data_IF_643137125481
#
_entry.id   IF_643137125481
#
_cell.length_a   1.000
_cell.length_b   1.000
_cell.length_c   1.000
_cell.angle_alpha   90.00
_cell.angle_beta   90.00
_cell.angle_gamma   90.00
#
_symmetry.space_group_name_H-M   'P 1'
#
loop_
_entity.id
_entity.type
_entity.pdbx_description
1 polymer ?
#
# COMPACT_ATOMS: atom_id res chain seq x y z
N UNK A 1 12.34 18.16 -2.50
CA UNK A 1 12.52 17.04 -1.63
C UNK A 1 12.99 16.03 -2.97
N UNK A 2 13.68 15.03 -2.56
CA UNK A 2 14.10 13.75 -3.53
C UNK A 2 13.53 12.49 -3.13
N UNK A 3 12.46 12.10 -3.53
CA UNK A 3 11.84 11.10 -3.61
C UNK A 3 11.84 9.79 -4.39
N UNK A 4 12.01 8.60 -3.53
CA UNK A 4 11.85 6.92 -4.70
C UNK A 4 10.33 7.22 -3.76
N UNK A 5 9.93 6.08 -5.40
CA UNK A 5 8.57 5.89 -5.33
C UNK A 5 8.71 4.36 -5.55
N UNK A 6 8.26 3.40 -4.62
CA UNK A 6 8.63 1.87 -5.46
C UNK A 6 7.06 1.48 -5.99
N UNK A 7 6.97 0.61 -7.03
CA UNK A 7 6.17 0.44 -8.02
C UNK A 7 5.36 1.80 -8.94
N UNK A 8 5.95 2.09 -9.04
CA UNK A 8 5.57 3.71 -9.84
C UNK A 8 5.02 3.32 -11.41
N UNK A 9 5.05 2.40 -11.67
CA UNK A 9 4.66 2.04 -12.88
C UNK A 9 2.95 2.29 -13.87
N UNK A 10 2.70 2.27 -12.33
CA UNK A 10 0.77 2.45 -12.65
C UNK A 10 -0.36 2.69 -11.58
N UNK A 11 -1.15 2.60 -11.84
CA UNK A 11 -2.31 3.41 -10.62
C UNK A 11 -2.19 4.11 -9.72
N UNK A 12 -1.74 3.84 -8.53
CA UNK A 12 -1.76 4.82 -7.07
C UNK A 12 -0.25 5.76 -6.93
N UNK A 13 0.91 4.38 -8.01
CA UNK A 13 2.67 4.88 -7.92
C UNK A 13 2.93 5.69 -9.14
N UNK A 14 1.94 5.37 -9.82
CA UNK A 14 2.03 6.25 -11.07
C UNK A 14 1.36 8.05 -11.23
N UNK A 15 0.20 7.46 -10.76
CA UNK A 15 -0.67 8.77 -9.95
C UNK A 15 0.45 9.77 -8.97
N UNK A 16 0.85 9.07 -7.50
CA UNK A 16 1.82 9.55 -6.97
C UNK A 16 3.00 10.32 -7.64
N UNK A 17 3.54 9.52 -8.50
CA UNK A 17 4.54 10.42 -9.03
C UNK A 17 4.47 11.43 -10.05
N UNK A 18 3.37 11.72 -10.96
CA UNK A 18 3.19 12.92 -11.19
C UNK A 18 2.30 14.06 -10.22
N UNK A 19 1.98 13.73 -9.54
CA UNK A 19 1.38 14.41 -7.74
C UNK A 19 2.84 14.96 -7.23
N UNK A 20 3.88 14.18 -7.06
CA UNK A 20 5.01 14.69 -6.98
C UNK A 20 5.81 15.84 -7.32
N UNK A 21 6.28 15.22 -8.66
CA UNK A 21 6.58 16.04 -9.84
C UNK A 21 5.80 17.28 -10.08
N UNK A 22 4.64 17.44 -9.93
CA UNK A 22 3.71 18.92 -10.51
C UNK A 22 4.14 20.08 -8.90
N UNK A 23 4.31 19.33 -7.80
CA UNK A 23 4.73 19.81 -6.90
C UNK A 23 6.13 20.07 -6.77
N UNK A 24 7.00 20.11 -7.65
CA UNK A 24 7.97 20.49 -7.66
C UNK A 24 9.12 19.59 -6.72
N UNK A 25 8.63 18.47 -6.51
CA UNK A 25 9.98 17.24 -6.21
C UNK A 25 10.58 16.39 -7.05
N UNK A 26 11.78 16.43 -6.73
CA UNK A 26 12.68 15.48 -7.74
C UNK A 26 12.54 14.04 -7.47
N UNK A 27 11.62 13.63 -8.50
CA UNK A 27 11.14 12.18 -8.01
C UNK A 27 11.53 10.98 -8.67
N UNK A 28 12.07 9.64 -8.10
CA UNK A 28 12.81 8.97 -8.68
C UNK A 28 11.81 7.41 -8.65
N UNK A 29 11.12 7.56 -10.20
CA UNK A 29 10.05 6.70 -9.95
C UNK A 29 11.04 4.66 -10.08
N UNK A 30 10.53 4.03 -9.51
CA UNK A 30 10.84 2.64 -9.90
C UNK A 30 9.84 1.32 -10.17
N UNK A 31 10.36 0.76 -10.54
CA UNK A 31 9.35 -0.43 -11.33
C UNK A 31 10.54 -1.98 -11.67
N UNK A 32 10.13 -3.14 -11.31
CA UNK A 32 10.82 -4.16 -11.49
C UNK A 32 10.92 -4.05 -13.32
N UNK A 33 9.67 -3.49 -14.25
CA UNK A 33 10.35 -3.51 -15.50
C UNK A 33 10.26 -1.43 -15.67
N UNK A 34 11.54 -1.30 -15.99
CA UNK A 34 11.66 0.00 -16.66
C UNK A 34 10.89 1.00 -17.27
N UNK A 35 10.61 -0.28 -18.59
CA UNK A 35 9.36 0.06 -19.50
C UNK A 35 8.16 0.62 -19.36
N UNK A 36 7.45 0.38 -18.59
CA UNK A 36 6.16 0.59 -17.64
C UNK A 36 6.29 2.09 -17.21
N UNK A 37 7.48 2.75 -16.85
CA UNK A 37 7.81 4.20 -16.27
C UNK A 37 7.77 5.33 -17.46
N UNK A 38 8.22 4.63 -18.98
CA UNK A 38 8.36 5.31 -20.13
C UNK A 38 7.65 7.13 -20.06
N UNK A 39 6.26 6.67 -19.69
CA UNK A 39 5.16 7.94 -19.84
C UNK A 39 5.46 8.75 -18.74
N UNK A 40 6.04 8.62 -17.45
CA UNK A 40 6.31 9.42 -16.38
C UNK A 40 7.52 10.79 -16.87
N UNK A 41 6.77 12.00 -16.62
CA UNK A 41 8.06 12.98 -16.75
C UNK A 41 8.74 12.63 -15.26
N UNK A 42 9.71 12.42 -15.03
CA UNK A 42 10.22 12.34 -13.86
C UNK A 42 11.95 12.48 -13.51
N UNK A 43 12.27 13.09 -12.64
CA UNK A 43 13.73 13.00 -12.59
C UNK A 43 14.53 11.78 -13.32
N UNK A 44 14.11 10.69 -12.58
CA UNK A 44 14.77 9.38 -12.71
C UNK A 44 14.04 8.57 -13.13
N UNK A 45 14.73 7.57 -13.45
CA UNK A 45 13.33 6.16 -13.73
C UNK A 45 14.83 5.11 -13.45
N UNK A 46 14.14 4.22 -12.55
CA UNK A 46 14.93 2.75 -12.12
C UNK A 46 14.42 1.41 -11.70
N UNK A 47 14.91 0.39 -12.63
CA UNK A 47 14.84 -0.64 -12.12
C UNK A 47 15.27 -1.29 -10.43
N UNK A 48 13.61 -1.51 -9.61
CA UNK A 48 13.43 -2.18 -8.72
C UNK A 48 13.12 -3.16 -8.10
N UNK A 49 13.26 -4.47 -7.92
CA UNK A 49 12.22 -5.19 -7.34
C UNK A 49 12.69 -5.68 -5.82
N UNK A 50 12.14 -5.04 -5.22
CA UNK A 50 11.82 -5.02 -3.83
C UNK A 50 11.88 -6.12 -2.58
N UNK A 51 12.36 -7.75 -3.47
CA UNK A 51 12.29 -8.75 -2.79
C UNK A 51 13.57 -9.01 -2.75
N UNK A 52 14.32 -7.93 -4.05
CA UNK A 52 15.86 -8.74 -4.28
C UNK A 52 16.59 -7.38 -3.62
N UNK A 53 17.41 -7.72 -3.07
CA UNK A 53 18.47 -6.66 -1.71
C UNK A 53 19.32 -6.21 -2.78
N UNK A 54 20.00 -6.73 -3.73
CA UNK A 54 21.07 -6.43 -4.74
C UNK A 54 20.14 -5.59 -5.61
N UNK A 55 19.33 -5.73 -5.96
CA UNK A 55 17.96 -5.34 -6.75
C UNK A 55 18.36 -3.37 -5.62
N UNK A 56 17.86 -3.54 -4.72
CA UNK A 56 17.42 -2.59 -3.58
C UNK A 56 19.08 -1.81 -4.02
N UNK A 57 19.99 -2.20 -3.14
CA UNK A 57 21.05 -2.03 -3.27
C UNK A 57 21.48 -1.03 -4.95
N UNK A 58 21.61 -1.59 -5.47
CA UNK A 58 21.90 -0.63 -7.10
C UNK A 58 21.05 0.16 -7.67
N UNK A 59 19.51 0.29 -7.02
CA UNK A 59 18.87 1.54 -7.00
C UNK A 59 19.10 2.79 -6.03
N UNK A 60 19.49 2.23 -4.82
CA UNK A 60 20.30 3.17 -4.04
C UNK A 60 21.23 4.03 -4.54
N UNK A 61 22.23 3.62 -4.94
CA UNK A 61 23.50 3.65 -5.51
C UNK A 61 23.21 4.95 -6.40
N UNK A 62 22.51 4.17 -7.15
CA UNK A 62 21.94 5.65 -8.64
C UNK A 62 21.05 6.20 -8.19
N UNK A 63 20.00 5.82 -6.96
CA UNK A 63 19.35 7.50 -6.48
C UNK A 63 19.71 8.55 -5.83
N UNK A 64 21.25 8.05 -5.87
CA UNK A 64 21.57 9.03 -4.63
C UNK A 64 21.02 9.02 -3.18
N UNK A 65 21.31 10.49 -2.52
CA UNK A 65 20.56 10.61 -1.37
C UNK A 65 18.99 11.24 -1.31
N UNK A 66 18.19 10.73 -0.41
CA UNK A 66 16.80 10.27 -0.42
C UNK A 66 16.73 11.36 0.46
N UNK A 67 15.27 11.83 0.17
CA UNK A 67 14.73 12.87 1.75
C UNK A 67 13.31 11.85 1.79
N UNK A 68 12.82 11.03 1.32
CA UNK A 68 11.05 10.53 1.51
C UNK A 68 11.33 9.45 0.31
N UNK A 69 10.50 8.06 1.33
CA UNK A 69 10.10 7.32 0.43
C UNK A 69 8.79 6.87 0.32
N UNK A 70 8.34 6.50 -0.60
CA UNK A 70 7.03 5.92 -1.20
C UNK A 70 6.79 4.53 -1.51
N UNK A 71 6.74 3.47 -0.46
CA UNK A 71 6.60 2.17 -0.58
C UNK A 71 5.11 1.81 -1.12
N UNK A 72 5.06 1.79 -1.88
CA UNK A 72 3.62 1.84 -2.94
C UNK A 72 3.84 0.37 -3.71
N UNK A 73 4.78 -0.52 -3.77
CA UNK A 73 4.89 -1.75 -4.91
C UNK A 73 3.83 -2.27 -3.52
N UNK A 74 3.34 -3.31 -4.23
CA UNK A 74 2.32 -4.45 -3.86
C UNK A 74 1.91 -5.54 -4.57
N UNK A 75 1.54 -6.56 -4.12
CA UNK A 75 0.66 -7.55 -4.50
C UNK A 75 -0.79 -8.02 -3.81
N UNK A 76 -1.87 -8.78 -4.67
CA UNK A 76 -2.98 -8.75 -4.17
C UNK A 76 -3.36 -10.36 -4.92
N UNK A 77 -2.87 -11.43 -5.46
CA UNK A 77 -3.59 -12.40 -5.97
C UNK A 77 -4.67 -12.90 -4.72
N UNK A 78 -6.01 -12.81 -5.09
CA UNK A 78 -6.90 -13.63 -4.22
C UNK A 78 -6.91 -14.91 -4.84
N UNK A 79 -7.68 -15.46 -3.24
CA UNK A 79 -8.21 -16.83 -3.58
C UNK A 79 -9.11 -17.41 -2.08
N UNK A 80 -9.16 -18.26 -2.14
CA UNK A 80 -9.48 -19.06 -0.45
C UNK A 80 -7.98 -19.65 -0.05
N UNK A 81 -8.07 -19.22 1.43
CA UNK A 81 -6.94 -19.74 2.17
C UNK A 81 -6.57 -21.08 2.38
N UNK A 82 -7.70 -21.68 1.90
CA UNK A 82 -7.72 -23.60 2.44
C UNK A 82 -6.68 -24.41 1.49
N UNK A 83 -6.32 -23.60 0.30
CA UNK A 83 -5.39 -24.45 -0.67
C UNK A 83 -4.43 -23.39 -0.98
N UNK A 84 -4.52 -22.44 -0.68
CA UNK A 84 -3.74 -21.43 -0.98
C UNK A 84 -2.12 -21.72 -1.12
N UNK A 85 -1.75 -21.07 -2.31
CA UNK A 85 -0.38 -21.70 -2.71
C UNK A 85 0.79 -21.15 -1.38
N UNK A 86 1.38 -22.11 -0.71
CA UNK A 86 2.26 -21.18 0.67
C UNK A 86 3.39 -20.63 0.30
N UNK A 87 3.95 -20.74 -0.75
CA UNK A 87 5.17 -20.25 -1.58
C UNK A 87 4.01 -18.45 -2.33
N UNK A 88 3.31 -18.56 -2.47
CA UNK A 88 2.79 -17.14 -3.19
C UNK A 88 2.28 -16.57 -2.15
N UNK A 89 2.16 -17.34 -0.74
CA UNK A 89 1.36 -16.43 0.38
C UNK A 89 2.97 -15.81 0.94
N UNK A 90 4.30 -16.22 0.82
CA UNK A 90 5.30 -15.98 1.42
C UNK A 90 5.74 -14.67 0.22
N UNK A 91 5.70 -14.84 -0.74
CA UNK A 91 5.89 -13.48 -1.87
C UNK A 91 5.28 -12.86 -1.52
N UNK A 92 4.24 -13.01 -1.44
CA UNK A 92 2.95 -11.61 -0.84
C UNK A 92 3.36 -10.95 -0.10
N UNK A 93 3.57 -11.68 1.01
CA UNK A 93 4.15 -10.78 2.85
C UNK A 93 5.63 -10.45 2.61
N UNK A 94 6.67 -11.36 1.56
CA UNK A 94 7.99 -10.49 1.20
C UNK A 94 7.62 -9.29 0.08
N UNK A 95 7.16 -9.28 -0.62
CA UNK A 95 6.88 -7.82 -1.05
C UNK A 95 6.33 -7.23 -0.22
N UNK A 96 4.82 -7.23 0.09
CA UNK A 96 4.00 -5.68 1.00
C UNK A 96 4.80 -5.44 1.81
N UNK A 97 5.30 -6.55 2.79
CA UNK A 97 6.15 -6.17 4.14
C UNK A 97 7.30 -5.78 4.22
N UNK A 98 7.95 -7.02 3.81
CA UNK A 98 9.47 -7.21 4.19
C UNK A 98 10.38 -6.03 3.47
N UNK A 99 9.59 -6.39 1.86
CA UNK A 99 10.61 -5.40 0.71
C UNK A 99 9.75 -3.85 1.22
N UNK A 100 8.94 -3.36 1.98
CA UNK A 100 9.07 -2.02 2.29
C UNK A 100 10.26 -1.80 3.19
N UNK A 101 10.38 -2.35 4.34
CA UNK A 101 11.29 -2.56 5.03
C UNK A 101 12.92 -2.56 4.53
N UNK A 102 13.10 -3.76 3.52
CA UNK A 102 14.40 -3.53 3.13
C UNK A 102 14.39 -2.62 2.20
N UNK A 103 13.78 -1.57 1.09
CA UNK A 103 14.06 -0.89 0.67
C UNK A 103 14.43 0.58 1.38
N UNK A 104 13.87 0.74 3.17
CA UNK A 104 13.95 1.75 3.81
C UNK A 104 15.57 1.35 4.85
N UNK A 105 15.76 0.51 4.95
CA UNK A 105 17.04 0.14 5.40
C UNK A 105 18.26 0.96 5.30
N UNK A 106 18.53 0.76 3.48
CA UNK A 106 19.73 1.29 3.37
C UNK A 106 20.19 3.35 3.87
N UNK A 107 19.18 4.00 4.06
CA UNK A 107 18.75 5.24 4.30
C UNK A 107 19.29 5.65 5.39
N UNK A 108 18.43 4.97 6.38
CA UNK A 108 17.86 5.00 8.16
C UNK A 108 19.39 5.86 8.39
N UNK A 109 20.35 5.40 8.35
CA UNK A 109 22.10 5.69 9.14
C UNK A 109 22.31 7.36 8.78
N UNK A 110 21.79 7.12 7.50
CA UNK A 110 22.71 8.48 6.63
C UNK A 110 20.84 9.87 7.39
N UNK A 111 20.18 9.51 7.74
CA UNK A 111 18.49 9.72 8.34
C UNK A 111 18.95 10.40 9.71
N UNK A 112 18.91 9.44 10.25
CA UNK A 112 19.38 9.68 11.97
C UNK A 112 20.70 10.64 11.82
N UNK A 113 21.34 10.81 11.07
CA UNK A 113 22.82 11.73 11.28
C UNK A 113 22.02 13.08 10.68
N UNK A 114 21.44 12.84 9.53
CA UNK A 114 20.78 14.52 9.04
C UNK A 114 19.32 15.04 10.47
N UNK A 115 19.04 13.70 11.11
CA UNK A 115 18.16 14.28 11.87
C UNK A 115 16.50 14.62 11.09
N UNK A 116 16.59 14.28 9.95
CA UNK A 116 15.15 13.79 8.79
C UNK A 116 15.30 13.22 7.78
N UNK A 117 13.85 12.79 7.56
CA UNK A 117 13.75 11.77 6.97
C UNK A 117 12.45 11.41 6.46
N UNK A 118 11.28 10.52 5.39
CA UNK A 118 10.21 10.31 5.02
C UNK A 118 10.05 9.48 4.75
N UNK A 119 8.92 8.38 5.35
CA UNK A 119 8.30 7.21 4.96
C UNK A 119 7.09 7.29 4.68
N UNK A 120 6.63 6.62 3.58
CA UNK A 120 5.36 6.71 3.40
C UNK A 120 4.76 4.96 3.37
N UNK A 121 4.48 4.74 3.56
CA UNK A 121 3.59 3.47 3.27
C UNK A 121 2.10 3.32 3.08
N UNK A 122 1.92 2.36 2.03
CA UNK A 122 1.28 2.29 1.26
C UNK A 122 0.19 1.29 1.48
N UNK A 123 -0.26 1.27 2.59
CA UNK A 123 -1.52 0.35 3.58
C UNK A 123 -2.26 -0.22 2.68
N UNK A 124 -3.65 -0.53 3.60
CA UNK A 124 -4.84 -0.17 2.82
C UNK A 124 -6.07 -0.68 4.03
N UNK A 125 -7.26 -0.61 4.06
CA UNK A 125 -8.44 -0.69 4.71
C UNK A 125 -8.02 -2.79 5.58
N UNK A 126 -7.61 -2.74 4.97
CA UNK A 126 -7.30 -4.64 4.98
C UNK A 126 -5.55 -4.12 5.80
N UNK A 127 -5.32 -3.37 5.84
CA UNK A 127 -4.21 -3.44 7.02
C UNK A 127 -5.27 -3.56 8.54
N UNK A 128 -5.85 -3.37 8.53
CA UNK A 128 -6.73 -2.91 9.90
C UNK A 128 -7.84 -4.10 9.71
N UNK A 129 -8.28 -4.45 8.90
CA UNK A 129 -9.95 -5.36 8.80
C UNK A 129 -9.41 -6.58 7.85
N UNK A 130 -9.62 -7.86 8.01
CA UNK A 130 -9.72 -9.05 6.58
C UNK A 130 -11.02 -9.10 6.09
N UNK A 131 -11.12 -9.42 4.48
CA UNK A 131 -12.58 -9.74 4.03
C UNK A 131 -11.67 -11.56 3.23
N UNK A 132 -13.09 -11.45 2.89
CA UNK A 132 -13.34 -13.06 2.37
C UNK A 132 -11.99 -12.93 1.00
N UNK A 133 -11.50 -14.26 0.33
CA UNK A 133 -10.67 -14.49 -0.24
C UNK A 133 -9.38 -13.64 -0.31
N UNK A 134 -9.29 -12.45 0.30
CA UNK A 134 -8.02 -11.81 -0.24
C UNK A 134 -6.92 -12.07 1.38
N UNK A 135 -7.07 -13.43 2.08
CA UNK A 135 -6.52 -13.45 3.16
C UNK A 135 -4.97 -13.11 3.41
N UNK A 136 -4.22 -13.64 2.14
CA UNK A 136 -2.68 -13.15 2.01
C UNK A 136 -2.26 -11.74 2.39
N UNK A 137 -3.37 -11.15 0.90
CA UNK A 137 -3.03 -9.94 1.30
C UNK A 137 -2.92 -8.77 2.02
N UNK A 138 -4.32 -9.23 3.21
CA UNK A 138 -4.95 -9.01 5.05
C UNK A 138 -3.30 -8.74 5.61
N UNK A 139 -2.74 -10.09 5.71
CA UNK A 139 -1.98 -10.55 6.35
C UNK A 139 -0.60 -9.88 6.73
N UNK A 140 -0.53 -9.55 5.14
CA UNK A 140 0.94 -8.79 4.65
C UNK A 140 0.48 -7.56 4.87
N UNK A 141 -0.66 -6.94 5.22
CA UNK A 141 -0.85 -5.15 4.95
C UNK A 141 -0.96 -4.89 6.44
N UNK A 142 -1.79 -6.08 7.47
CA UNK A 142 -1.75 -6.07 8.75
C UNK A 142 0.35 -5.87 9.23
N UNK A 143 1.10 -6.56 8.52
CA UNK A 143 2.12 -6.71 8.80
C UNK A 143 3.16 -5.61 8.57
N UNK A 144 2.72 -4.85 7.54
CA UNK A 144 3.07 -3.48 7.15
C UNK A 144 3.07 -2.45 8.09
N UNK A 145 1.77 -2.04 8.67
CA UNK A 145 0.89 -1.67 9.51
C UNK A 145 1.83 -1.70 11.26
N UNK A 146 2.01 -3.38 11.00
CA UNK A 146 2.88 -3.46 12.58
C UNK A 146 4.25 -3.00 12.76
N UNK A 147 4.80 -3.32 11.40
CA UNK A 147 6.02 -2.46 11.31
C UNK A 147 6.27 -0.76 11.13
N UNK A 148 5.08 -0.54 10.65
CA UNK A 148 5.09 1.28 10.35
C UNK A 148 5.18 1.76 12.09
N UNK A 149 4.67 1.00 13.13
CA UNK A 149 3.62 1.61 14.28
C UNK A 149 5.18 1.45 15.14
N UNK A 150 6.15 0.41 14.92
CA UNK A 150 7.37 -0.02 15.22
C UNK A 150 8.53 0.95 14.84
N UNK A 151 8.26 1.42 13.56
CA UNK A 151 8.98 2.36 13.21
C UNK A 151 9.33 4.04 13.32
N UNK A 152 7.80 4.23 13.74
CA UNK A 152 7.06 5.40 14.26
C UNK A 152 7.82 5.49 15.64
N UNK A 153 7.73 4.89 16.66
CA UNK A 153 8.41 4.35 17.72
C UNK A 153 9.92 4.77 17.49
N UNK A 154 10.45 4.06 17.20
CA UNK A 154 11.77 3.94 16.63
C UNK A 154 12.68 5.14 16.37
N UNK A 155 12.12 5.74 15.21
CA UNK A 155 12.63 6.74 14.04
C UNK A 155 12.46 7.94 14.46
N UNK A 156 11.39 8.45 15.46
CA UNK A 156 10.69 9.43 15.37
C UNK A 156 11.22 10.33 16.07
N UNK A 157 12.22 9.87 17.31
CA UNK A 157 13.06 10.52 18.56
C UNK A 157 14.41 11.29 17.05
N UNK A 158 14.95 10.44 16.12
CA UNK A 158 15.92 10.85 15.23
C UNK A 158 14.89 12.19 14.23
N UNK A 159 13.79 12.81 13.89
CA UNK A 159 13.00 13.72 13.68
C UNK A 159 12.72 12.85 12.00
N UNK A 160 12.96 11.61 11.79
CA UNK A 160 12.35 10.94 11.00
C UNK A 160 10.62 10.43 11.12
N UNK A 161 9.82 10.91 9.87
CA UNK A 161 8.57 10.63 10.13
C UNK A 161 8.11 9.26 9.54
N UNK A 162 7.22 8.54 9.73
CA UNK A 162 6.37 7.79 9.37
C UNK A 162 5.23 7.75 9.23
N UNK A 163 4.74 7.99 7.78
CA UNK A 163 3.37 8.01 7.74
C UNK A 163 2.62 6.53 6.94
N UNK A 164 1.36 6.27 7.43
CA UNK A 164 0.83 5.06 6.67
C UNK A 164 -0.81 5.57 6.53
N UNK A 165 -0.61 5.50 4.83
CA UNK A 165 -1.65 5.80 3.61
C UNK A 165 -2.60 4.75 4.05
N UNK A 166 -3.90 4.64 3.94
CA UNK A 166 -4.92 3.50 4.29
C UNK A 166 -5.99 3.81 3.48
N UNK A 167 -5.68 3.37 1.72
CA UNK A 167 -6.92 3.76 0.99
C UNK A 167 -8.06 2.19 0.96
N UNK A 168 -9.28 3.07 0.63
CA UNK A 168 -10.06 1.66 0.77
C UNK A 168 -10.25 1.37 -0.53
N UNK A 169 -11.24 0.81 -1.26
CA UNK A 169 -11.29 0.71 -2.33
C UNK A 169 -11.23 1.65 -3.72
N UNK A 170 -10.07 1.66 -4.61
CA UNK A 170 -9.55 2.71 -5.62
C UNK A 170 -9.73 1.85 -6.82
N UNK A 171 -10.65 2.66 -8.15
CA UNK A 171 -10.74 2.38 -8.92
C UNK A 171 -9.59 2.31 -9.73
N UNK A 172 -8.85 1.43 -11.27
CA UNK A 172 -9.49 0.34 -11.64
C UNK A 172 -9.58 -1.05 -10.46
N UNK A 173 -9.08 -0.55 -9.17
CA UNK A 173 -8.72 -1.85 -8.74
C UNK A 173 -7.58 -2.72 -8.67
N UNK A 174 -6.72 -2.98 -7.95
CA UNK A 174 -5.59 -3.64 -8.33
C UNK A 174 -6.08 -5.14 -8.82
N UNK A 175 -5.40 -5.32 -9.95
CA UNK A 175 -5.63 -6.64 -10.82
C UNK A 175 -4.72 -7.55 -10.13
N UNK A 176 -4.83 -8.84 -10.23
CA UNK A 176 -4.64 -10.10 -9.55
C UNK A 176 -3.79 -10.20 -10.53
N UNK A 177 -2.76 -10.30 -10.18
CA UNK A 177 -1.81 -11.14 -11.63
C UNK A 177 -2.09 -12.47 -12.08
N UNK A 178 -2.53 -13.34 -10.45
CA UNK A 178 -2.43 -14.59 -10.69
C UNK A 178 -3.11 -14.77 -9.77
N UNK A 179 -5.12 -15.02 -10.06
CA UNK A 179 -5.73 -15.06 -8.76
C UNK A 179 -5.96 -16.89 -8.84
N UNK A 180 -5.80 -17.77 -7.15
CA UNK A 180 -6.15 -18.48 -7.00
C UNK A 180 -7.65 -18.88 -7.39
N UNK A 181 -7.98 -20.18 -7.89
CA UNK A 181 -9.54 -20.28 -8.23
C UNK A 181 -9.68 -21.16 -6.43
N UNK A 182 -9.27 -22.07 -6.35
CA UNK A 182 -9.53 -22.89 -5.18
C UNK A 182 -10.63 -23.98 -5.48
N UNK A 183 -11.14 -24.48 -4.90
CA UNK A 183 -12.53 -25.29 -4.46
C UNK A 183 -13.38 -24.62 -5.35
N UNK A 184 -14.21 -26.04 -6.09
CA UNK A 184 -15.90 -25.24 -6.84
C UNK A 184 -16.54 -24.96 -5.46
N UNK A 185 -16.31 -25.31 -4.33
CA UNK A 185 -16.83 -25.58 -2.74
C UNK A 185 -17.05 -23.57 -2.75
N UNK A 186 -15.85 -22.77 -3.13
CA UNK A 186 -16.47 -21.09 -2.81
C UNK A 186 -17.11 -20.36 -3.68
N UNK A 187 -17.21 -21.31 -5.00
CA UNK A 187 -18.27 -20.48 -6.11
C UNK A 187 -18.93 -19.54 -5.71
N UNK A 188 -19.85 -19.62 -4.43
CA UNK A 188 -21.45 -19.03 -3.89
C UNK A 188 -20.31 -17.89 -2.94
N UNK A 189 -19.35 -18.27 -2.52
CA UNK A 189 -18.74 -16.93 -1.41
C UNK A 189 -17.94 -15.73 -2.36
N UNK A 190 -17.30 -16.20 -3.88
CA UNK A 190 -16.77 -15.89 -5.06
C UNK A 190 -17.77 -14.99 -5.27
N UNK A 191 -18.81 -15.15 -5.21
CA UNK A 191 -20.33 -14.77 -6.15
C UNK A 191 -20.76 -13.38 -5.56
N UNK A 192 -20.92 -13.88 -4.07
CA UNK A 192 -21.34 -12.88 -2.98
C UNK A 192 -20.38 -12.03 -2.97
N UNK A 193 -18.95 -12.42 -3.45
CA UNK A 193 -17.59 -11.25 -2.68
C UNK A 193 -17.94 -10.20 -3.90
N UNK A 194 -18.01 -10.74 -5.05
CA UNK A 194 -17.94 -9.85 -6.44
C UNK A 194 -18.88 -8.88 -6.29
N UNK A 195 -20.46 -9.43 -5.80
CA UNK A 195 -21.25 -8.63 -6.02
C UNK A 195 -21.52 -7.57 -4.83
N UNK A 196 -20.38 -7.63 -3.79
CA UNK A 196 -20.01 -6.36 -3.04
C UNK A 196 -19.91 -5.14 -3.47
N UNK A 197 -18.98 -5.37 -4.62
CA UNK A 197 -18.31 -3.84 -5.51
C UNK A 197 -19.51 -2.97 -5.68
N UNK A 198 -20.68 -3.01 -5.88
CA UNK A 198 -21.80 -1.98 -5.78
C UNK A 198 -21.75 -1.14 -4.40
N UNK A 199 -22.14 -1.94 -3.82
CA UNK A 199 -22.21 -2.04 -2.23
C UNK A 199 -21.12 -1.27 -1.52
N UNK A 200 -19.85 -1.36 -1.91
CA UNK A 200 -18.77 -0.22 -1.31
C UNK A 200 -18.70 0.78 -2.39
N UNK A 201 -19.27 0.82 -3.04
CA UNK A 201 -19.31 2.06 -3.93
C UNK A 201 -20.38 3.17 -3.44
N UNK A 202 -20.17 4.31 -3.00
CA UNK A 202 -20.86 5.04 -2.73
C UNK A 202 -21.55 5.91 -4.35
N UNK A 203 -22.47 6.87 -4.37
CA UNK A 203 -23.37 7.67 -5.28
C UNK A 203 -22.24 8.21 -6.18
N UNK A 204 -20.74 8.49 -6.04
CA UNK A 204 -19.81 9.21 -6.56
C UNK A 204 -18.60 8.19 -6.82
N UNK A 205 -18.95 6.90 -7.06
CA UNK A 205 -18.12 6.22 -7.69
C UNK A 205 -16.73 5.46 -6.69
N UNK A 206 -16.02 4.92 -7.02
CA UNK A 206 -14.37 4.81 -6.01
C UNK A 206 -14.15 5.95 -6.70
N UNK A 207 -13.04 6.13 -5.64
CA UNK A 207 -12.12 7.31 -5.84
C UNK A 207 -11.39 6.66 -6.88
N UNK A 208 -10.56 7.82 -7.81
CA UNK A 208 -9.19 7.26 -8.94
C UNK A 208 -7.84 7.44 -7.89
N UNK A 209 -6.74 6.41 -8.50
CA UNK A 209 -5.64 6.61 -8.02
C UNK A 209 -4.84 7.96 -7.43
N UNK A 210 -5.73 9.37 -8.31
CA UNK A 210 -5.55 10.65 -7.77
C UNK A 210 -5.26 11.15 -6.56
N UNK A 211 -6.87 10.24 -5.94
CA UNK A 211 -6.92 10.56 -4.51
C UNK A 211 -6.03 10.19 -3.22
N UNK A 212 -5.34 8.86 -3.84
CA UNK A 212 -4.71 8.89 -2.66
C UNK A 212 -3.16 9.12 -3.13
N UNK A 213 -2.96 10.13 -4.71
CA UNK A 213 -1.29 10.39 -4.30
C UNK A 213 -1.60 11.57 -4.37
N UNK A 214 -2.87 12.67 -4.25
CA UNK A 214 -3.15 13.72 -3.13
C UNK A 214 -2.54 13.36 -1.65
N UNK A 215 -3.39 12.65 -0.99
CA UNK A 215 -3.03 12.36 0.22
C UNK A 215 -1.72 12.10 0.54
N UNK A 216 -0.46 11.10 -0.35
CA UNK A 216 0.67 10.80 -0.61
C UNK A 216 1.12 12.06 -0.66
N UNK A 217 1.17 13.08 -1.43
CA UNK A 217 1.41 14.44 -2.14
C UNK A 217 1.54 15.13 -0.84
N UNK A 218 0.29 15.56 0.11
CA UNK A 218 -0.11 16.18 1.44
C UNK A 218 0.50 15.54 2.76
N UNK A 219 0.94 14.77 2.80
CA UNK A 219 1.74 13.84 4.12
C UNK A 219 3.35 13.85 3.93
N UNK A 220 3.48 14.17 2.78
CA UNK A 220 5.12 14.56 2.16
C UNK A 220 5.27 16.14 3.00
N UNK A 221 4.20 16.67 2.43
CA UNK A 221 4.51 18.36 2.89
C UNK A 221 4.23 18.85 3.62
N UNK A 222 3.48 18.27 4.50
CA UNK A 222 3.08 18.42 6.12
C UNK A 222 3.41 17.74 7.36
N UNK A 223 4.32 18.73 8.28
CA UNK A 223 4.96 18.05 9.12
C UNK A 223 3.98 17.35 10.40
N UNK A 224 2.87 17.96 9.97
CA UNK A 224 1.87 17.68 11.33
C UNK A 224 0.83 16.57 10.37
N UNK A 225 0.91 16.08 9.83
CA UNK A 225 0.40 14.62 8.93
C UNK A 225 0.57 13.95 10.00
N UNK A 226 -0.50 13.69 10.96
CA UNK A 226 -0.24 12.17 11.48
C UNK A 226 0.49 10.40 11.35
N UNK A 227 0.22 9.77 11.77
CA UNK A 227 1.13 8.35 11.34
C UNK A 227 -0.09 7.94 10.85
N UNK A 228 -1.34 7.93 10.65
CA UNK A 228 -1.87 7.48 9.55
C UNK A 228 -3.01 8.26 9.12
N UNK A 229 -3.37 7.82 7.58
CA UNK A 229 -4.15 8.83 6.79
C UNK A 229 -5.11 7.99 6.06
N UNK A 230 -6.53 7.87 6.42
CA UNK A 230 -7.41 6.89 5.63
C UNK A 230 -7.91 7.88 4.54
N UNK A 231 -8.35 7.32 3.43
CA UNK A 231 -8.37 7.64 1.95
C UNK A 231 -9.52 7.04 1.54
N UNK A 232 -10.75 7.53 1.32
CA UNK A 232 -12.07 7.57 0.40
C UNK A 232 -12.96 7.66 1.71
N UNK A 233 -14.22 7.82 1.68
CA UNK A 233 -15.33 7.56 2.62
C UNK A 233 -15.56 6.14 2.69
N UNK A 234 -15.55 4.88 2.05
CA UNK A 234 -15.44 3.65 2.30
C UNK A 234 -14.61 3.18 3.02
N UNK A 235 -13.03 3.99 3.18
CA UNK A 235 -11.70 3.94 3.99
C UNK A 235 -12.33 4.50 5.77
N UNK A 236 -12.50 5.60 5.70
CA UNK A 236 -13.31 6.45 7.05
C UNK A 236 -14.33 5.45 7.51
N UNK A 237 -15.47 4.92 6.67
CA UNK A 237 -16.38 4.63 7.30
C UNK A 237 -15.99 2.82 7.72
N UNK A 238 -15.41 2.06 7.16
CA UNK A 238 -14.99 1.12 7.69
C UNK A 238 -13.59 0.96 9.25
N UNK A 239 -12.87 1.93 8.78
CA UNK A 239 -12.06 1.72 10.01
C UNK A 239 -12.61 2.45 11.01
N UNK A 240 -13.65 3.26 10.97
CA UNK A 240 -14.32 4.03 12.20
C UNK A 240 -15.59 2.84 13.11
N UNK A 241 -15.78 2.03 11.82
CA UNK A 241 -16.91 1.07 12.58
C UNK A 241 -15.78 -0.02 13.59
N UNK A 242 -14.76 -0.72 12.66
CA UNK A 242 -13.60 -1.50 13.80
C UNK A 242 -13.21 -1.00 14.63
N UNK A 243 -13.25 0.35 14.74
CA UNK A 243 -12.38 0.81 16.04
C UNK A 243 -13.75 1.13 16.77
N UNK A 244 -15.12 1.21 16.54
CA UNK A 244 -16.59 1.56 17.21
C UNK A 244 -16.68 0.05 17.87
N UNK A 245 -16.77 -1.45 17.23
CA UNK A 245 -17.23 -2.58 17.85
C UNK A 245 -16.20 -3.12 17.79
N UNK A 246 -16.61 -4.54 19.12
CA UNK A 246 -16.22 -5.72 18.97
C UNK A 246 -15.95 -6.66 18.18
N UNK A 247 -15.16 -7.89 18.10
CA UNK A 247 -15.21 -8.29 16.60
C UNK A 247 -16.31 -9.09 16.18
N UNK A 248 -16.88 -9.35 17.11
CA UNK A 248 -18.36 -10.55 16.68
C UNK A 248 -19.78 -8.99 15.89
N UNK A 249 -19.78 -7.95 16.51
CA UNK A 249 -20.49 -7.06 16.12
C UNK A 249 -20.40 -6.91 14.59
N UNK A 250 -18.64 -6.33 14.58
CA UNK A 250 -18.29 -6.01 13.60
C UNK A 250 -17.88 -7.20 12.27
N UNK A 251 -17.94 -7.78 12.55
CA UNK A 251 -18.23 -9.07 11.79
C UNK A 251 -19.96 -9.01 11.26
N UNK A 252 -20.77 -9.22 12.25
CA UNK A 252 -22.22 -8.93 11.99
C UNK A 252 -22.09 -7.80 10.52
N UNK A 253 -22.07 -6.56 11.33
CA UNK A 253 -22.43 -4.84 10.61
C UNK A 253 -21.87 -5.48 9.35
N UNK A 254 -20.67 -5.75 8.67
CA UNK A 254 -19.71 -6.26 7.86
C UNK A 254 -20.78 -7.04 6.93
N UNK A 255 -20.93 -8.43 7.37
CA UNK A 255 -22.01 -9.43 6.68
C UNK A 255 -23.36 -8.47 6.25
N UNK A 256 -23.85 -7.91 7.23
CA UNK A 256 -25.08 -7.44 6.63
C UNK A 256 -24.99 -6.10 5.95
N UNK A 257 -23.73 -5.25 5.86
CA UNK A 257 -23.40 -4.17 4.92
C UNK A 257 -23.60 -4.57 3.27
N UNK A 258 -22.40 -6.08 3.20
CA UNK A 258 -21.80 -6.59 1.90
C UNK A 258 -22.74 -7.50 1.73
N UNK A 259 -24.21 -7.96 1.78
CA UNK A 259 -24.72 -8.90 2.01
C UNK A 259 -24.62 -10.44 1.89
N UNK A 260 -23.41 -10.55 2.59
CA UNK A 260 -22.85 -12.05 2.86
C UNK A 260 -23.68 -12.68 3.79
N UNK A 261 -23.84 -13.88 3.28
CA UNK A 261 -24.69 -14.98 3.82
C UNK A 261 -24.33 -16.40 4.06
N UNK A 262 -22.68 -16.11 3.32
CA UNK A 262 -22.15 -17.55 3.66
C UNK A 262 -21.52 -18.07 4.84
#
# INVERSE_FOLDING_TARGET
MRVLITGAGRAIGAATARALTARGHDVVATARDVSSLADLDVAQRLALDVTDADSVRVAHAAAGELDAIVNNAALNPAGPLEDYPLDVLARVIDTNAVGALRVVQPVLAGWRRRGSGIIVNVSSVQGRVATPLEGAYAASKHALEALSDTLHYELGHFGIRVVVVQPGYVAPGMKSDQPHPGPADYDELRAQWAGTDAKLTGPGGRPGPETVATAIADAIGDPGTPLRVEVGQDAETILATRRALDDRSFEDAMRQALGITW
#
